data_IF_125580179378
#
_entry.id   IF_125580179378
#
_cell.length_a   1.000
_cell.length_b   1.000
_cell.length_c   1.000
_cell.angle_alpha   90.00
_cell.angle_beta   90.00
_cell.angle_gamma   90.00
#
_symmetry.space_group_name_H-M   'P 1'
#
loop_
_entity.id
_entity.type
_entity.pdbx_description
1 polymer ?
#
# COMPACT_ATOMS: atom_id res chain seq x y z
N UNK A 1 33.50 -28.34 2.39
CA UNK A 1 32.64 -28.25 3.03
C UNK A 1 31.73 -26.78 2.93
N UNK A 2 30.51 -27.18 2.03
CA UNK A 2 29.98 -25.55 2.14
C UNK A 2 28.42 -25.73 2.61
N UNK A 3 28.57 -25.18 3.70
CA UNK A 3 27.45 -24.92 4.78
C UNK A 3 26.64 -23.41 3.56
N UNK A 4 26.03 -23.99 2.55
CA UNK A 4 25.40 -22.64 1.61
C UNK A 4 24.00 -22.87 2.94
N UNK A 5 23.93 -21.61 3.27
CA UNK A 5 22.91 -20.89 4.12
C UNK A 5 21.62 -21.32 3.59
N UNK A 6 20.19 -21.94 3.75
CA UNK A 6 19.04 -21.96 2.87
C UNK A 6 18.72 -20.18 2.90
N UNK A 7 18.40 -20.22 1.38
CA UNK A 7 18.02 -18.84 0.73
C UNK A 7 16.23 -18.78 1.52
N UNK A 8 15.92 -18.40 2.28
CA UNK A 8 14.98 -18.41 2.50
C UNK A 8 14.01 -17.86 1.64
N UNK A 9 12.77 -18.25 1.02
CA UNK A 9 12.41 -18.06 -0.35
C UNK A 9 11.38 -16.88 0.57
N UNK A 10 11.02 -15.94 0.09
CA UNK A 10 10.16 -14.77 0.67
C UNK A 10 8.38 -15.55 0.61
N UNK A 11 7.99 -15.29 1.88
CA UNK A 11 6.64 -15.88 1.90
C UNK A 11 5.48 -15.19 0.62
N UNK A 12 4.93 -16.06 -0.04
CA UNK A 12 4.30 -16.00 -1.50
C UNK A 12 3.02 -14.66 -1.01
N UNK A 13 3.05 -13.70 -2.13
CA UNK A 13 2.37 -12.68 -1.76
C UNK A 13 0.83 -12.43 -1.63
N UNK A 14 0.25 -12.24 -0.64
CA UNK A 14 -0.81 -12.27 0.23
C UNK A 14 -2.14 -11.18 -0.67
N UNK A 15 -1.66 -10.01 -1.37
CA UNK A 15 -2.27 -9.54 -2.31
C UNK A 15 -1.57 -8.68 -3.49
N UNK A 16 -2.15 -8.03 -3.73
CA UNK A 16 -1.94 -7.57 -5.50
C UNK A 16 -2.42 -6.59 -5.23
N UNK A 17 -1.89 -5.29 -5.90
CA UNK A 17 -2.36 -3.93 -5.90
C UNK A 17 -1.68 -3.52 -7.05
N UNK A 18 -2.53 -2.57 -7.75
CA UNK A 18 -2.53 -2.17 -8.95
C UNK A 18 -3.58 -0.61 -8.95
N UNK A 19 -3.14 0.15 -9.72
CA UNK A 19 -3.46 1.20 -10.52
C UNK A 19 -4.34 1.09 -11.66
N UNK A 20 -5.72 1.49 -11.74
CA UNK A 20 -6.19 1.52 -13.31
C UNK A 20 -7.00 2.73 -13.75
N UNK A 21 -6.58 3.95 -13.95
CA UNK A 21 -6.59 5.28 -14.05
C UNK A 21 -7.57 5.84 -13.02
N UNK A 22 -6.12 6.25 -12.05
CA UNK A 22 -6.51 6.60 -11.00
C UNK A 22 -7.10 5.77 -10.00
N UNK A 23 -7.88 4.99 -10.06
CA UNK A 23 -8.43 3.55 -9.11
C UNK A 23 -7.27 2.74 -8.58
N UNK A 24 -6.80 2.57 -7.37
CA UNK A 24 -5.93 1.71 -6.96
C UNK A 24 -7.10 0.91 -6.39
N UNK A 25 -6.49 -0.52 -6.73
CA UNK A 25 -7.16 -1.73 -6.42
C UNK A 25 -6.74 -2.81 -5.38
N UNK A 26 -6.92 -2.94 -4.59
CA UNK A 26 -6.26 -4.27 -4.12
C UNK A 26 -6.93 -5.67 -3.86
N UNK A 27 -6.80 -6.58 -4.09
CA UNK A 27 -7.21 -7.77 -4.49
C UNK A 27 -6.17 -8.69 -3.05
N UNK A 28 -6.97 -9.31 -2.54
CA UNK A 28 -6.55 -10.39 -1.52
C UNK A 28 -6.46 -11.70 -1.82
N UNK A 29 -5.65 -12.62 -1.73
CA UNK A 29 -5.83 -14.11 -1.62
C UNK A 29 -6.24 -14.21 -0.72
N UNK A 30 -7.68 -15.28 -0.79
CA UNK A 30 -8.28 -16.00 0.48
C UNK A 30 -7.44 -17.34 1.09
N UNK A 31 -6.62 -16.83 2.19
CA UNK A 31 -5.95 -18.35 2.89
C UNK A 31 -6.73 -18.79 3.61
N UNK A 32 -7.89 -19.02 3.52
CA UNK A 32 -8.95 -20.22 4.14
C UNK A 32 -8.84 -21.36 3.53
N UNK A 33 -8.35 -21.59 2.84
CA UNK A 33 -7.50 -23.24 2.48
C UNK A 33 -6.80 -24.05 2.56
N UNK A 34 -5.80 -23.76 4.24
CA UNK A 34 -5.05 -24.59 5.21
C UNK A 34 -5.65 -24.65 6.56
N UNK A 35 -6.76 -25.42 6.31
CA UNK A 35 -6.63 -26.11 7.62
C UNK A 35 -6.79 -27.49 7.51
N UNK A 36 -5.73 -28.36 7.41
CA UNK A 36 -5.96 -30.00 7.40
C UNK A 36 -7.22 -30.39 8.11
N UNK A 37 -8.76 -30.04 7.92
CA UNK A 37 -9.34 -30.78 8.83
C UNK A 37 -9.01 -32.88 9.18
N UNK A 38 -8.56 -32.76 10.92
CA UNK A 38 -7.85 -33.97 11.25
C UNK A 38 -9.56 -35.20 11.36
N UNK A 39 -9.19 -36.17 10.60
CA UNK A 39 -10.12 -37.37 10.88
C UNK A 39 -11.11 -37.24 9.92
N UNK A 40 -11.36 -38.10 8.77
CA UNK A 40 -11.45 -39.51 9.19
C UNK A 40 -11.54 -40.38 7.81
N UNK A 41 -10.97 -40.97 7.81
CA UNK A 41 -11.02 -42.18 7.06
C UNK A 41 -11.67 -43.00 6.49
N UNK A 42 -12.41 -43.33 4.84
CA UNK A 42 -12.36 -44.01 4.00
C UNK A 42 -12.36 -44.57 2.64
N UNK A 43 -11.97 -45.26 1.88
CA UNK A 43 -11.63 -45.79 0.70
C UNK A 43 -12.47 -45.44 -0.28
N UNK A 44 -11.85 -44.70 -1.42
CA UNK A 44 -11.82 -45.29 -2.99
C UNK A 44 -12.54 -46.47 -3.86
N UNK A 45 -12.79 -46.47 -5.35
CA UNK A 45 -12.64 -45.94 -6.45
C UNK A 45 -13.28 -45.01 -7.28
N UNK A 46 -13.18 -44.71 -8.14
CA UNK A 46 -13.79 -45.32 -9.99
C UNK A 46 -13.54 -43.61 -11.00
N UNK A 47 -12.57 -43.60 -11.60
CA UNK A 47 -12.66 -42.65 -13.09
C UNK A 47 -12.77 -41.74 -13.60
N UNK A 48 -11.10 -41.53 -13.90
CA UNK A 48 -10.82 -41.05 -15.30
C UNK A 48 -11.65 -39.49 -16.15
N UNK A 49 -11.57 -38.09 -15.32
CA UNK A 49 -12.27 -36.98 -16.19
C UNK A 49 -11.63 -36.09 -15.39
N UNK A 50 -10.33 -35.61 -15.09
CA UNK A 50 -10.21 -34.67 -14.01
C UNK A 50 -9.68 -33.44 -14.84
N UNK A 51 -9.35 -33.61 -15.49
CA UNK A 51 -8.24 -32.33 -15.97
C UNK A 51 -8.70 -30.99 -16.43
N UNK A 52 -10.08 -30.57 -16.92
CA UNK A 52 -10.85 -29.68 -17.48
C UNK A 52 -11.64 -29.12 -16.22
N UNK A 53 -12.22 -29.69 -15.45
CA UNK A 53 -13.16 -29.45 -14.16
C UNK A 53 -12.08 -28.81 -13.41
N UNK A 54 -10.56 -29.09 -12.96
CA UNK A 54 -10.13 -28.42 -12.04
C UNK A 54 -9.90 -27.21 -12.39
N UNK A 55 -9.40 -26.58 -13.30
CA UNK A 55 -9.22 -25.03 -13.67
C UNK A 55 -10.52 -24.72 -13.38
N UNK A 56 -11.56 -25.00 -13.68
CA UNK A 56 -13.02 -24.56 -12.84
C UNK A 56 -13.05 -24.71 -11.29
N UNK A 57 -12.69 -25.20 -10.95
CA UNK A 57 -13.04 -25.54 -9.32
C UNK A 57 -11.47 -24.19 -8.89
N UNK A 58 -10.90 -23.80 -9.47
CA UNK A 58 -9.62 -23.18 -8.98
C UNK A 58 -10.09 -21.90 -8.85
N UNK A 59 -10.76 -21.10 -9.59
CA UNK A 59 -11.54 -20.08 -9.69
C UNK A 59 -12.48 -19.89 -8.79
N UNK A 60 -13.09 -20.94 -8.70
CA UNK A 60 -14.79 -21.08 -7.84
C UNK A 60 -14.44 -21.46 -6.24
N UNK A 61 -13.07 -21.13 -5.74
CA UNK A 61 -12.29 -20.97 -4.49
C UNK A 61 -11.75 -20.00 -4.05
N UNK A 62 -11.34 -18.72 -5.25
CA UNK A 62 -10.32 -17.94 -5.27
C UNK A 62 -11.89 -16.92 -4.94
N UNK A 63 -13.01 -16.31 -3.87
CA UNK A 63 -13.25 -15.49 -4.04
C UNK A 63 -12.64 -14.06 -3.44
N UNK A 64 -11.99 -13.84 -5.04
CA UNK A 64 -11.05 -12.10 -4.77
C UNK A 64 -11.92 -11.39 -5.02
N UNK A 65 -12.19 -10.87 -3.82
CA UNK A 65 -13.19 -9.37 -3.61
C UNK A 65 -12.22 -7.87 -3.65
N UNK A 66 -12.27 -7.63 -5.09
CA UNK A 66 -11.07 -6.60 -4.94
C UNK A 66 -11.84 -5.22 -4.02
N UNK A 67 -10.91 -4.94 -3.80
CA UNK A 67 -11.33 -3.66 -2.59
C UNK A 67 -10.46 -2.52 -3.25
N UNK A 68 -11.25 -1.47 -3.32
CA UNK A 68 -11.12 0.10 -3.21
C UNK A 68 -10.32 1.04 -2.42
N UNK A 69 -8.55 1.04 -2.31
CA UNK A 69 -8.36 1.97 -1.95
C UNK A 69 -8.32 3.14 -2.10
N UNK A 70 -8.17 3.60 -3.35
CA UNK A 70 -8.10 5.02 -3.47
C UNK A 70 -8.73 5.58 -5.03
N UNK A 71 -9.17 6.22 -4.91
CA UNK A 71 -9.59 7.29 -6.29
C UNK A 71 -8.83 8.29 -6.47
N UNK A 72 -8.96 8.59 -8.16
CA UNK A 72 -7.51 9.85 -8.25
C UNK A 72 -6.72 9.75 -8.05
N UNK A 73 -6.00 8.80 -7.93
CA UNK A 73 -4.33 8.07 -7.10
C UNK A 73 -3.26 8.34 -8.71
N UNK A 74 -2.72 9.49 -8.58
CA UNK A 74 -1.63 10.13 -9.45
C UNK A 74 -0.45 9.40 -9.10
N UNK A 75 -0.08 9.18 -7.75
CA UNK A 75 1.09 8.57 -7.40
C UNK A 75 1.03 7.79 -6.55
N UNK A 76 1.76 6.59 -6.44
CA UNK A 76 1.91 5.24 -5.46
C UNK A 76 3.37 5.28 -5.07
N UNK A 77 3.80 5.28 -3.82
CA UNK A 77 4.99 4.65 -3.49
C UNK A 77 5.06 3.73 -2.48
N UNK A 78 5.87 2.83 -2.59
CA UNK A 78 6.25 1.72 -1.62
C UNK A 78 7.50 1.80 -1.65
N UNK A 79 8.23 1.42 -0.16
CA UNK A 79 9.92 1.27 -0.35
C UNK A 79 10.35 -0.29 -0.99
N UNK A 80 11.57 -0.48 -0.83
CA UNK A 80 11.81 -1.66 -0.71
C UNK A 80 12.31 -1.99 0.64
N UNK A 81 12.41 -3.55 0.66
CA UNK A 81 12.36 -4.30 2.08
C UNK A 81 14.04 -3.97 2.79
N UNK A 82 15.20 -3.05 1.70
CA UNK A 82 16.26 -2.63 2.61
C UNK A 82 16.42 -2.21 3.65
N UNK A 83 15.62 -1.48 4.44
CA UNK A 83 16.07 -0.19 5.39
C UNK A 83 14.44 -0.79 6.27
N UNK A 84 13.41 -1.62 6.47
CA UNK A 84 12.53 -2.20 7.33
C UNK A 84 12.71 -2.67 8.56
N UNK A 85 13.79 -3.19 8.63
CA UNK A 85 14.43 -3.74 10.02
C UNK A 85 14.50 -2.17 11.48
N UNK A 86 14.80 -1.01 10.94
CA UNK A 86 14.48 0.26 11.79
C UNK A 86 13.41 0.35 11.82
N UNK A 87 12.69 1.10 10.65
CA UNK A 87 11.60 1.42 11.09
C UNK A 87 10.10 1.06 10.40
N UNK A 88 9.42 -0.41 10.47
CA UNK A 88 9.04 -1.38 9.86
C UNK A 88 7.97 -0.60 9.49
N UNK A 89 6.72 0.31 10.25
CA UNK A 89 5.89 1.14 10.07
C UNK A 89 5.75 1.92 8.80
N UNK A 90 7.00 2.59 8.44
CA UNK A 90 7.41 3.68 7.51
C UNK A 90 7.76 2.62 6.01
N UNK A 91 8.49 2.22 6.63
CA UNK A 91 9.45 1.43 5.50
C UNK A 91 8.28 0.18 4.82
N UNK A 92 7.33 -0.62 5.23
CA UNK A 92 6.24 -1.17 4.84
C UNK A 92 4.98 -0.38 4.44
N UNK A 93 4.85 1.00 4.23
CA UNK A 93 4.32 1.41 4.40
C UNK A 93 3.46 1.77 2.41
N UNK A 94 2.40 2.45 2.16
CA UNK A 94 2.06 2.51 0.97
C UNK A 94 1.40 3.95 0.93
N UNK A 95 2.59 4.82 0.33
CA UNK A 95 1.75 6.04 0.05
C UNK A 95 0.92 6.39 -1.24
N UNK A 96 -0.45 7.06 -0.55
CA UNK A 96 -1.18 7.21 -2.14
C UNK A 96 -1.11 8.97 -1.77
N UNK A 97 -0.30 9.25 -3.23
CA UNK A 97 -1.27 10.62 -3.78
C UNK A 97 -2.75 10.67 -4.68
N UNK A 98 -3.34 11.57 -3.97
CA UNK A 98 -5.04 11.77 -4.71
C UNK A 98 -5.29 12.96 -4.69
N UNK A 99 -4.27 13.80 -5.71
CA UNK A 99 -4.06 15.22 -5.95
C UNK A 99 -4.60 15.82 -4.92
N UNK A 100 -5.77 16.46 -5.28
CA UNK A 100 -7.03 17.68 -4.84
C UNK A 100 -7.23 16.69 -3.38
N UNK A 101 -7.53 15.82 -3.08
CA UNK A 101 -7.81 14.81 -1.89
C UNK A 101 -6.69 14.30 -1.25
N UNK A 102 -5.21 14.88 -1.73
CA UNK A 102 -4.00 14.73 -0.75
C UNK A 102 -3.63 13.59 -0.73
N UNK A 103 -2.59 13.78 0.23
CA UNK A 103 -1.78 12.15 0.46
C UNK A 103 -1.96 11.12 1.33
N UNK A 104 -2.28 9.81 1.21
CA UNK A 104 -2.43 9.26 1.81
C UNK A 104 -1.25 7.79 2.40
N UNK A 105 -0.86 7.79 3.95
CA UNK A 105 0.21 7.02 4.22
C UNK A 105 -1.27 5.45 4.82
N UNK A 106 -0.47 4.66 4.20
CA UNK A 106 -1.48 2.92 4.24
C UNK A 106 -0.46 2.42 5.42
N UNK A 107 -0.20 2.23 6.41
CA UNK A 107 0.71 1.99 7.46
C UNK A 107 0.11 0.35 7.52
N UNK A 108 1.58 -0.36 7.60
CA UNK A 108 0.59 -1.88 8.24
C UNK A 108 0.56 -1.67 10.00
N UNK A 109 -0.44 -2.33 10.64
CA UNK A 109 -0.13 -2.07 12.20
C UNK A 109 0.60 -3.66 12.72
N UNK A 110 1.50 -3.80 13.31
CA UNK A 110 1.79 -5.35 13.34
C UNK A 110 1.15 -5.63 14.56
N UNK A 111 0.22 -7.06 14.54
CA UNK A 111 -0.78 -7.55 15.30
C UNK A 111 0.73 -7.72 16.86
N UNK A 112 -0.27 -7.57 17.65
CA UNK A 112 0.16 -8.15 19.01
C UNK A 112 -0.07 -9.43 19.33
N UNK A 113 1.02 -10.30 19.71
CA UNK A 113 0.72 -11.65 19.86
C UNK A 113 -0.07 -12.44 20.44
N UNK A 114 -1.36 -12.02 20.04
CA UNK A 114 -2.24 -12.62 20.49
C UNK A 114 -3.76 -12.67 19.61
N UNK A 115 -3.49 -11.61 18.58
CA UNK A 115 -4.21 -11.60 17.25
C UNK A 115 -4.12 -12.28 16.00
N UNK A 116 -3.65 -13.28 15.78
CA UNK A 116 -3.57 -14.06 14.58
C UNK A 116 -4.61 -14.73 13.76
N UNK A 117 -5.25 -13.84 13.81
CA UNK A 117 -6.80 -14.04 13.33
C UNK A 117 -7.16 -13.31 12.02
N UNK A 118 -6.72 -12.12 12.28
CA UNK A 118 -7.04 -10.79 11.13
C UNK A 118 -6.25 -10.74 9.63
N UNK A 119 -7.19 -9.97 9.00
CA UNK A 119 -6.76 -10.19 7.74
C UNK A 119 -5.36 -9.21 7.25
N UNK A 120 -4.94 -8.94 6.03
CA UNK A 120 -4.02 -8.52 5.57
C UNK A 120 -4.68 -6.89 5.82
N UNK A 121 -6.08 -6.54 4.99
CA UNK A 121 -6.29 -5.23 5.38
C UNK A 121 -6.30 -5.09 6.98
N UNK A 122 -7.17 -5.43 7.83
CA UNK A 122 -6.95 -5.50 9.39
C UNK A 122 -5.95 -4.96 10.00
N UNK A 123 -4.89 -5.45 9.47
CA UNK A 123 -3.74 -5.42 10.07
C UNK A 123 -3.01 -3.51 8.98
N UNK A 124 -4.04 -2.52 8.15
CA UNK A 124 -3.16 -1.80 8.20
C UNK A 124 -4.08 -0.43 8.54
N UNK A 125 -3.70 0.48 8.22
CA UNK A 125 -4.17 2.01 8.81
C UNK A 125 -4.48 2.94 7.89
N UNK A 126 -5.43 3.69 7.69
CA UNK A 126 -4.85 4.85 6.33
C UNK A 126 -5.46 6.06 7.10
N UNK A 127 -4.17 6.80 6.86
CA UNK A 127 -3.90 7.95 7.50
C UNK A 127 -3.60 9.14 6.66
N UNK A 128 -4.60 10.51 6.76
CA UNK A 128 -4.61 11.33 5.72
C UNK A 128 -3.31 12.23 5.91
N UNK A 129 -2.71 12.66 5.09
CA UNK A 129 -1.35 13.94 4.78
C UNK A 129 -1.57 14.63 3.95
N UNK A 130 -1.78 15.93 4.27
CA UNK A 130 -2.46 17.02 3.42
C UNK A 130 -1.20 17.79 3.47
N UNK A 131 -0.60 17.85 2.42
CA UNK A 131 1.00 18.34 1.88
C UNK A 131 0.41 19.76 1.33
N UNK A 132 0.83 20.87 2.00
CA UNK A 132 0.61 21.90 0.85
C UNK A 132 1.58 22.31 -0.57
N UNK A 133 2.56 20.94 -0.74
CA UNK A 133 2.97 20.81 -1.62
C UNK A 133 2.75 19.63 -2.86
N UNK A 134 2.98 20.17 -4.34
CA UNK A 134 2.67 18.97 -5.04
C UNK A 134 3.66 18.03 -4.58
N UNK A 135 3.65 16.53 -4.25
CA UNK A 135 4.35 15.62 -3.86
C UNK A 135 4.87 14.95 -4.99
N UNK A 136 6.20 14.63 -5.17
CA UNK A 136 7.15 14.24 -6.37
C UNK A 136 7.90 12.68 -5.32
N UNK A 137 8.27 12.70 -4.26
CA UNK A 137 8.89 11.74 -3.56
C UNK A 137 8.65 11.55 -2.28
N UNK A 138 8.60 10.29 -1.69
CA UNK A 138 8.87 9.98 -0.27
C UNK A 138 9.97 9.54 0.02
N UNK A 139 10.38 10.00 1.68
CA UNK A 139 11.52 9.33 2.13
C UNK A 139 11.05 8.84 2.81
N UNK A 140 11.10 7.47 3.04
CA UNK A 140 10.20 6.07 3.77
C UNK A 140 10.58 6.75 5.41
N UNK A 141 12.18 6.45 5.78
CA UNK A 141 12.63 6.44 6.80
C UNK A 141 12.39 7.52 7.81
N UNK A 142 12.13 8.52 7.08
CA UNK A 142 11.60 9.87 7.80
C UNK A 142 10.01 10.51 7.89
N UNK A 143 9.43 9.69 7.12
CA UNK A 143 8.06 9.94 6.48
C UNK A 143 8.56 11.65 6.11
N UNK A 144 9.61 11.95 4.92
CA UNK A 144 8.90 12.69 4.45
C UNK A 144 8.48 12.91 3.05
N UNK A 145 7.60 14.11 2.77
CA UNK A 145 7.16 14.38 0.93
C UNK A 145 8.23 15.38 0.73
N UNK A 146 8.66 14.86 -0.19
CA UNK A 146 9.50 15.93 -1.46
C UNK A 146 8.52 16.26 -2.22
N UNK A 147 8.20 17.90 -2.73
CA UNK A 147 7.37 18.22 -3.42
C UNK A 147 7.91 19.55 -4.31
N UNK A 148 6.87 19.76 -4.85
CA UNK A 148 7.21 21.18 -5.79
C UNK A 148 5.82 21.93 -5.49
N UNK A 149 6.17 23.66 -5.38
CA UNK A 149 5.36 24.39 -5.28
C UNK A 149 5.45 25.27 -6.48
N UNK A 150 4.58 25.53 -7.12
CA UNK A 150 4.29 26.21 -8.50
C UNK A 150 3.67 27.73 -7.94
N UNK A 151 4.60 28.81 -7.72
CA UNK A 151 3.80 30.33 -8.45
C UNK A 151 4.09 30.74 -9.53
N UNK A 152 2.74 30.78 -9.90
CA UNK A 152 2.29 31.42 -11.31
C UNK A 152 2.12 32.85 -11.22
N UNK A 153 2.91 33.83 -11.42
CA UNK A 153 2.52 35.28 -11.72
C UNK A 153 1.80 34.98 -12.88
N UNK A 154 0.37 35.45 -13.44
CA UNK A 154 0.40 36.72 -14.48
C UNK A 154 0.77 37.78 -14.42
N UNK A 155 1.66 38.36 -14.36
CA UNK A 155 2.45 39.41 -14.40
C UNK A 155 1.60 40.12 -15.89
N UNK A 156 0.71 41.40 -15.36
CA UNK A 156 0.11 42.28 -15.72
C UNK A 156 0.01 42.69 -17.05
N UNK A 157 -0.85 42.55 -17.86
CA UNK A 157 -1.08 42.82 -19.28
C UNK A 157 -1.21 44.34 -19.45
N UNK A 158 0.24 44.79 -19.94
CA UNK A 158 -0.07 45.78 -20.77
C UNK A 158 -0.65 45.42 -21.97
N UNK A 159 -1.39 46.10 -23.05
CA UNK A 159 -2.16 45.56 -24.17
C UNK A 159 -1.01 45.91 -25.45
N UNK A 160 0.05 45.56 -25.51
CA UNK A 160 0.81 45.98 -26.31
C UNK A 160 1.94 44.77 -26.28
N UNK A 161 2.11 43.97 -25.45
CA UNK A 161 2.98 42.83 -25.01
C UNK A 161 2.70 41.29 -24.55
N UNK A 162 2.31 40.35 -25.13
CA UNK A 162 2.38 39.04 -25.08
C UNK A 162 3.94 38.95 -24.42
N UNK A 163 3.30 38.49 -23.01
CA UNK A 163 4.11 38.00 -21.83
C UNK A 163 3.72 36.78 -21.80
N UNK A 164 5.23 35.86 -21.81
CA UNK A 164 4.65 34.11 -21.43
C UNK A 164 4.59 33.96 -20.23
N UNK A 165 3.56 33.59 -19.95
CA UNK A 165 3.44 32.97 -18.70
C UNK A 165 4.52 32.61 -17.89
N UNK A 166 5.31 33.32 -16.80
CA UNK A 166 6.30 32.95 -15.85
C UNK A 166 5.90 31.55 -14.57
N UNK A 167 6.30 30.61 -14.74
CA UNK A 167 5.67 29.27 -13.85
C UNK A 167 7.19 29.13 -13.11
N UNK A 168 7.14 29.73 -11.86
CA UNK A 168 8.73 29.47 -10.92
C UNK A 168 8.33 28.35 -10.23
N UNK A 169 8.92 26.98 -10.38
CA UNK A 169 8.90 25.64 -9.68
C UNK A 169 9.94 25.42 -8.81
N UNK A 170 9.41 25.21 -7.17
CA UNK A 170 10.54 25.51 -6.13
C UNK A 170 9.88 24.34 -5.53
N UNK A 171 11.66 23.74 -4.69
CA UNK A 171 11.32 22.40 -4.62
C UNK A 171 11.55 22.31 -3.50
N UNK A 172 10.48 22.14 -2.51
CA UNK A 172 10.35 21.79 -0.81
C UNK A 172 9.95 21.03 -0.63
N UNK A 173 10.10 20.60 0.87
CA UNK A 173 10.15 19.35 1.32
C UNK A 173 9.48 19.52 2.87
N UNK A 174 8.86 18.65 3.21
CA UNK A 174 7.91 18.44 4.47
C UNK A 174 8.16 16.99 5.14
N UNK A 175 7.95 16.98 6.60
CA UNK A 175 8.26 16.40 7.28
C UNK A 175 7.01 15.90 8.21
N UNK A 176 6.71 14.78 7.70
CA UNK A 176 5.06 14.48 8.73
C UNK A 176 5.31 13.24 9.47
N UNK A 177 6.27 12.53 10.36
CA UNK A 177 6.74 11.68 10.84
C UNK A 177 5.65 11.73 12.43
N UNK A 178 5.60 12.99 13.00
CA UNK A 178 5.43 13.42 13.58
C UNK A 178 3.73 13.03 14.05
N UNK A 179 3.02 14.19 12.57
CA UNK A 179 1.53 13.79 12.87
C UNK A 179 1.24 12.39 12.82
N UNK A 180 1.85 11.66 11.81
CA UNK A 180 1.73 10.10 11.52
C UNK A 180 1.78 9.30 13.04
N UNK A 181 3.11 9.60 13.53
CA UNK A 181 2.94 8.77 15.14
C UNK A 181 1.42 9.33 16.17
N UNK A 182 1.55 10.72 16.21
CA UNK A 182 0.21 11.31 16.85
C UNK A 182 -1.28 10.53 16.58
N UNK A 183 -1.28 10.06 14.86
CA UNK A 183 -2.24 9.44 14.55
C UNK A 183 -2.34 8.11 14.80
N UNK A 184 -1.49 7.18 14.59
CA UNK A 184 -0.93 6.31 15.30
C UNK A 184 -1.01 5.51 16.26
N UNK A 185 -1.03 6.67 17.63
CA UNK A 185 -1.33 6.63 18.84
C UNK A 185 -2.47 6.99 19.45
N UNK A 186 -3.01 7.89 18.50
CA UNK A 186 -4.88 7.95 18.58
C UNK A 186 -5.48 6.64 18.09
N UNK A 187 -5.10 6.00 17.01
CA UNK A 187 -5.95 4.94 16.44
C UNK A 187 -5.46 3.30 17.35
N UNK A 188 -4.49 3.71 17.43
CA UNK A 188 -4.16 1.65 18.13
C UNK A 188 -3.17 1.57 19.80
N UNK A 189 -3.92 3.11 20.19
CA UNK A 189 -3.37 3.39 21.69
C UNK A 189 -4.63 4.32 21.91
N UNK A 190 -5.57 3.77 22.63
CA UNK A 190 -6.63 4.41 23.99
C UNK A 190 -5.88 4.38 24.40
N UNK A 191 -5.84 5.65 25.16
CA UNK A 191 -5.15 5.92 26.72
C UNK A 191 -5.51 4.68 27.76
N UNK A 192 -4.33 4.58 28.22
CA UNK A 192 -3.82 3.69 29.50
C UNK A 192 -3.11 4.47 30.64
#
# INVERSE_FOLDING_TARGET
>A
GDNCLPVVKPPPAQSLIFNISGKVLMIQRDQTSKRPAEGVQQQSPVVEEEEQQENSKLFQHAQMTPIVLATCCENLWCSDNSHASLKPHLSHALWLHCGAQGTRAWLPLFPNMADQSHTFLARRIMLPVMPSIYPLAVLFEEGILLGAETDSSLVGCDASSLHHPTATVIRTSQVYLQDVLRQLLRRNLGYH
#
